data_IF_261012984400
#
_entry.id   IF_261012984400
#
_cell.length_a   1.000
_cell.length_b   1.000
_cell.length_c   1.000
_cell.angle_alpha   90.00
_cell.angle_beta   90.00
_cell.angle_gamma   90.00
#
_symmetry.space_group_name_H-M   'P 1'
#
loop_
_entity.id
_entity.type
_entity.pdbx_description
1 polymer ?
#
# COMPACT_ATOMS: atom_id res chain seq x y z
N UNK A 1 22.32 1.10 23.39
CA UNK A 1 22.01 1.67 22.08
C UNK A 1 21.33 0.60 21.14
N UNK A 2 19.81 1.02 21.22
CA UNK A 2 19.41 -0.65 20.32
C UNK A 2 19.21 -0.32 19.13
N UNK A 3 19.66 -0.99 18.12
CA UNK A 3 19.53 -1.29 16.61
C UNK A 3 18.12 -1.61 16.76
N UNK A 4 16.94 -0.19 16.24
CA UNK A 4 15.61 -0.61 16.05
C UNK A 4 15.82 -1.55 14.67
N UNK A 5 15.61 -2.73 14.44
CA UNK A 5 15.24 -3.97 13.99
C UNK A 5 14.10 -3.42 12.40
N UNK A 6 14.42 -2.88 11.90
CA UNK A 6 13.46 -2.04 10.27
C UNK A 6 12.74 -3.50 10.03
N UNK A 7 12.18 -4.42 10.09
CA UNK A 7 11.24 -5.62 9.39
C UNK A 7 11.65 -4.96 7.94
N UNK A 8 12.28 -5.89 6.46
CA UNK A 8 12.89 -5.25 6.14
C UNK A 8 11.43 -6.21 5.15
N UNK A 9 10.97 -5.01 4.34
CA UNK A 9 9.41 -5.46 3.18
C UNK A 9 9.77 -6.69 2.35
N UNK A 10 8.64 -7.52 2.21
CA UNK A 10 9.08 -8.98 1.29
C UNK A 10 9.79 -8.52 0.53
N UNK A 11 9.71 -7.87 -0.28
CA UNK A 11 10.06 -7.19 -1.77
C UNK A 11 11.43 -7.04 -1.66
N UNK A 12 12.43 -6.39 -0.43
CA UNK A 12 13.61 -6.61 -0.88
C UNK A 12 14.81 -7.49 -1.09
N UNK A 13 13.81 -8.30 -0.81
CA UNK A 13 15.00 -10.00 -1.38
C UNK A 13 14.74 -10.26 -2.73
N UNK A 14 14.29 -8.85 -3.69
CA UNK A 14 14.15 -9.74 -4.84
C UNK A 14 15.26 -8.39 -5.62
N UNK A 15 16.61 -8.88 -6.01
CA UNK A 15 17.52 -8.31 -6.28
C UNK A 15 17.03 -7.13 -7.69
N UNK A 16 16.97 -6.28 -7.67
CA UNK A 16 17.36 -4.85 -8.20
C UNK A 16 18.49 -4.68 -8.76
N UNK A 17 18.99 -5.07 -9.84
CA UNK A 17 20.54 -4.76 -10.45
C UNK A 17 19.69 -3.77 -11.54
N UNK A 18 19.27 -2.55 -11.59
CA UNK A 18 19.85 -1.42 -12.65
C UNK A 18 18.60 -1.20 -13.79
N UNK A 19 17.54 -0.39 -13.19
CA UNK A 19 17.35 0.81 -14.12
C UNK A 19 17.75 2.07 -14.06
N UNK A 20 19.06 2.56 -14.22
CA UNK A 20 19.25 4.08 -14.31
C UNK A 20 17.93 4.86 -15.47
N UNK A 21 17.35 6.03 -15.10
CA UNK A 21 16.65 6.89 -15.59
C UNK A 21 16.18 7.91 -15.05
N UNK A 22 16.21 9.21 -14.97
CA UNK A 22 15.35 10.61 -15.35
C UNK A 22 14.59 10.87 -13.70
N UNK A 23 14.65 12.03 -13.08
CA UNK A 23 14.23 12.30 -12.22
C UNK A 23 13.55 14.16 -12.67
N UNK A 24 12.77 13.78 -13.55
CA UNK A 24 11.76 15.02 -13.97
C UNK A 24 11.11 15.27 -12.82
N UNK A 25 10.84 16.63 -12.18
CA UNK A 25 9.93 17.16 -10.83
C UNK A 25 10.43 16.44 -9.66
N UNK A 26 10.16 16.90 -8.78
CA UNK A 26 10.60 16.41 -6.98
C UNK A 26 9.46 15.25 -6.63
N UNK A 27 9.73 14.26 -6.74
CA UNK A 27 8.79 12.99 -6.58
C UNK A 27 8.18 13.46 -5.10
N UNK A 28 7.25 13.96 -4.65
CA UNK A 28 6.23 13.99 -3.49
C UNK A 28 5.39 12.86 -2.87
N UNK A 29 5.02 12.63 -2.24
CA UNK A 29 4.25 11.44 -1.70
C UNK A 29 2.69 11.64 -2.34
N UNK A 30 2.30 12.79 -2.52
CA UNK A 30 1.16 13.36 -3.37
C UNK A 30 1.61 13.07 -4.59
N UNK A 31 2.69 13.46 -5.56
CA UNK A 31 2.81 12.81 -6.99
C UNK A 31 3.03 11.24 -7.21
N UNK A 32 3.89 10.08 -6.18
CA UNK A 32 3.44 9.27 -6.06
C UNK A 32 2.49 8.72 -6.00
N UNK A 33 1.51 8.90 -4.91
CA UNK A 33 -0.02 8.27 -5.16
C UNK A 33 -1.07 9.12 -6.34
N UNK A 34 -0.70 10.14 -6.46
CA UNK A 34 -1.24 10.35 -7.96
C UNK A 34 -1.06 9.27 -8.68
N UNK A 35 0.74 8.89 -9.28
CA UNK A 35 0.57 8.08 -10.39
C UNK A 35 0.28 6.64 -10.10
N UNK A 36 0.03 6.35 -9.20
CA UNK A 36 -0.34 5.05 -8.18
C UNK A 36 -1.94 4.92 -8.64
N UNK A 37 -2.56 5.96 -8.81
CA UNK A 37 -3.56 5.91 -8.79
C UNK A 37 -4.08 5.86 -10.11
N UNK A 38 -3.24 6.52 -11.21
CA UNK A 38 -3.26 6.08 -12.38
C UNK A 38 -3.17 5.32 -13.31
N UNK A 39 -2.17 4.53 -12.49
CA UNK A 39 -1.80 2.90 -12.70
C UNK A 39 -2.70 2.00 -12.26
N UNK A 40 -3.51 2.33 -11.15
CA UNK A 40 -4.85 1.29 -10.78
C UNK A 40 -6.34 1.50 -11.69
N UNK A 41 -5.98 3.02 -12.64
CA UNK A 41 -6.93 3.16 -13.22
C UNK A 41 -6.78 2.24 -14.47
N UNK A 42 -5.46 2.03 -14.91
CA UNK A 42 -5.13 0.89 -15.66
C UNK A 42 -5.29 -0.50 -15.26
N UNK A 43 -5.50 -0.47 -14.35
CA UNK A 43 -5.10 -2.09 -13.95
C UNK A 43 -4.06 -2.73 -13.56
N UNK A 44 -3.16 -1.57 -13.81
CA UNK A 44 -1.27 -2.18 -13.27
C UNK A 44 -1.41 -2.30 -11.73
N UNK A 45 -2.05 -2.94 -11.25
CA UNK A 45 -2.19 -3.26 -9.71
C UNK A 45 -1.02 -3.10 -9.00
N UNK A 46 0.09 -3.77 -9.74
CA UNK A 46 1.69 -4.05 -8.82
C UNK A 46 2.61 -3.11 -9.29
N UNK A 47 2.32 -2.53 -10.09
CA UNK A 47 2.49 -1.07 -10.32
C UNK A 47 2.46 0.34 -9.69
N UNK A 48 1.40 0.08 -9.45
CA UNK A 48 0.24 0.91 -8.40
C UNK A 48 1.00 1.09 -7.05
N UNK A 49 0.74 -0.75 -6.32
CA UNK A 49 1.39 -1.15 -5.06
C UNK A 49 2.77 -0.47 -4.82
N UNK A 50 3.85 -0.41 -6.72
CA UNK A 50 5.08 0.30 -6.00
C UNK A 50 5.14 1.47 -5.64
N UNK A 51 4.53 2.35 -6.29
CA UNK A 51 4.02 3.95 -6.16
C UNK A 51 3.50 4.08 -5.11
N UNK A 52 2.74 3.48 -4.92
CA UNK A 52 2.14 3.50 -2.95
C UNK A 52 2.93 3.16 -2.21
N UNK A 53 4.07 2.00 -1.99
CA UNK A 53 4.94 2.13 -1.33
C UNK A 53 6.11 3.21 -1.14
N UNK A 54 6.44 3.45 -2.68
CA UNK A 54 7.64 4.54 -3.03
C UNK A 54 6.83 5.80 -1.50
N UNK A 55 5.52 6.11 -2.18
CA UNK A 55 4.65 7.49 -1.37
C UNK A 55 5.42 7.33 0.26
N UNK A 56 4.87 5.88 0.65
CA UNK A 56 4.84 5.76 2.39
C UNK A 56 6.55 5.32 2.72
N UNK A 57 7.18 5.15 1.96
CA UNK A 57 8.35 5.33 2.30
C UNK A 57 9.04 6.81 2.33
N UNK A 58 8.61 7.66 1.52
CA UNK A 58 8.49 9.02 1.95
C UNK A 58 7.84 9.65 2.97
N UNK A 59 6.91 9.32 3.31
CA UNK A 59 5.86 10.20 4.43
C UNK A 59 5.32 8.85 5.09
N UNK A 60 5.80 8.28 6.04
CA UNK A 60 5.43 7.47 7.08
C UNK A 60 4.78 8.34 8.09
N UNK A 61 3.83 8.81 8.28
CA UNK A 61 2.55 7.75 8.29
C UNK A 61 1.42 8.61 7.21
N UNK A 62 1.43 8.40 5.86
CA UNK A 62 0.27 8.73 4.66
C UNK A 62 -0.88 7.98 4.59
N UNK A 63 -2.04 8.39 5.35
CA UNK A 63 -3.18 7.77 5.65
C UNK A 63 -3.53 7.31 3.65
N UNK A 64 -3.85 8.14 3.05
CA UNK A 64 -4.44 8.21 1.89
C UNK A 64 -3.68 7.20 0.63
N UNK A 65 -2.28 7.48 1.23
CA UNK A 65 -1.71 6.20 0.78
C UNK A 65 -1.86 4.66 0.53
N UNK A 66 -2.05 4.50 2.14
CA UNK A 66 -2.41 3.12 2.73
C UNK A 66 -3.56 2.94 2.26
N UNK A 67 -4.93 3.80 2.32
CA UNK A 67 -6.10 3.31 1.90
C UNK A 67 -5.97 2.73 0.27
N UNK A 68 -5.29 3.44 -0.78
CA UNK A 68 -5.19 3.15 -2.14
C UNK A 68 -4.30 2.17 -2.50
N UNK A 69 -3.82 1.58 -1.35
CA UNK A 69 -2.73 0.46 -1.20
C UNK A 69 -3.70 -1.08 -1.35
N UNK A 70 -4.35 -0.67 0.29
CA UNK A 70 -5.13 -1.54 0.97
C UNK A 70 -6.17 -1.99 -0.61
N UNK A 71 -6.98 -0.73 -1.36
CA UNK A 71 -7.60 -0.74 -1.58
C UNK A 71 -7.35 -2.08 -3.46
N UNK A 72 -5.52 -1.67 -3.99
CA UNK A 72 -5.36 -2.23 -4.65
C UNK A 72 -4.97 -3.79 -4.34
N UNK A 73 -4.45 -4.03 -3.10
CA UNK A 73 -4.32 -5.61 -2.58
C UNK A 73 -5.58 -6.16 -2.33
N UNK A 74 -7.08 -5.80 -2.32
CA UNK A 74 -7.88 -6.35 -2.58
C UNK A 74 -8.47 -6.94 -3.95
N UNK A 75 -7.97 -5.78 -5.05
CA UNK A 75 -8.37 -6.13 -6.24
C UNK A 75 -7.36 -6.92 -6.44
N UNK A 76 -6.17 -7.49 -6.10
CA UNK A 76 -5.48 -8.37 -6.31
C UNK A 76 -5.90 -9.81 -5.49
N UNK A 77 -6.94 -9.73 -4.68
CA UNK A 77 -7.12 -11.38 -3.90
C UNK A 77 -5.83 -11.35 -2.63
N UNK A 78 -5.59 -9.83 -2.29
CA UNK A 78 -4.19 -10.34 -1.12
C UNK A 78 -5.52 -9.32 0.01
N UNK A 79 -6.12 -10.35 0.17
CA UNK A 79 -6.44 -10.03 1.51
C UNK A 79 -6.12 -10.02 2.72
N UNK A 80 -5.31 -10.54 2.91
CA UNK A 80 -4.69 -10.58 4.48
C UNK A 80 -3.86 -9.37 4.59
N UNK A 81 -2.95 -9.25 3.54
CA UNK A 81 -2.07 -8.05 3.33
C UNK A 81 -3.03 -7.07 3.25
N UNK A 82 -4.24 -6.26 2.77
CA UNK A 82 -4.99 -5.74 2.49
C UNK A 82 -5.54 -5.25 3.74
N UNK A 83 -5.56 -6.19 4.61
CA UNK A 83 -6.38 -6.21 6.37
C UNK A 83 -5.28 -5.62 7.21
N UNK A 84 -3.67 -5.72 6.83
CA UNK A 84 -2.46 -5.22 7.66
C UNK A 84 -2.47 -4.01 7.54
N UNK A 85 -2.61 -3.66 5.91
CA UNK A 85 -2.30 -2.47 5.59
C UNK A 85 -3.73 -1.25 5.99
N UNK A 86 -4.92 -1.92 5.93
CA UNK A 86 -6.21 -0.82 6.48
C UNK A 86 -5.59 -0.97 8.38
N UNK A 87 -5.47 -1.82 8.97
CA UNK A 87 -4.99 -1.66 10.47
C UNK A 87 -3.70 -0.82 10.99
N UNK A 88 -2.85 -0.37 9.88
CA UNK A 88 -1.91 0.66 10.08
C UNK A 88 -2.19 1.71 9.76
N UNK A 89 -3.24 1.82 8.96
CA UNK A 89 -4.22 3.34 8.49
C UNK A 89 -4.93 3.37 9.91
N UNK A 90 -5.78 2.73 10.30
CA UNK A 90 -6.52 2.86 11.25
C UNK A 90 -5.55 2.98 12.54
N UNK A 91 -4.77 2.30 12.58
CA UNK A 91 -4.21 2.83 13.87
C UNK A 91 -3.15 4.50 13.75
N UNK A 92 -3.19 5.01 12.70
CA UNK A 92 -2.85 6.26 12.28
C UNK A 92 -4.34 7.30 12.36
N UNK A 93 -5.63 6.90 11.71
CA UNK A 93 -6.80 7.56 12.23
C UNK A 93 -7.95 6.73 12.04
N UNK A 94 -8.11 6.44 13.66
CA UNK A 94 -9.14 5.26 14.22
C UNK A 94 -10.81 5.68 12.89
N UNK A 95 -11.03 7.23 13.42
CA UNK A 95 -12.05 7.34 13.30
C UNK A 95 -12.18 7.67 11.22
N UNK A 96 -11.15 7.43 10.38
CA UNK A 96 -11.49 6.87 9.27
C UNK A 96 -12.57 6.07 9.02
N UNK A 97 -13.67 7.12 8.26
CA UNK A 97 -14.50 6.31 7.98
C UNK A 97 -14.53 5.54 6.30
N UNK A 98 -13.48 5.71 5.80
CA UNK A 98 -13.28 4.80 4.63
C UNK A 98 -12.61 3.85 4.72
N UNK A 99 -11.32 3.80 5.58
CA UNK A 99 -10.70 2.45 5.90
C UNK A 99 -11.59 2.07 6.34
N UNK A 100 -12.52 2.37 7.58
CA UNK A 100 -13.51 1.61 8.40
C UNK A 100 -14.24 0.52 7.45
N UNK A 101 -14.94 0.92 6.29
CA UNK A 101 -15.67 0.67 5.20
C UNK A 101 -14.82 -0.52 4.28
N UNK A 102 -13.18 -0.13 4.43
CA UNK A 102 -12.79 -1.33 3.85
C UNK A 102 -12.35 -2.16 4.65
N UNK A 103 -12.10 -1.72 5.87
CA UNK A 103 -12.41 -3.16 6.73
C UNK A 103 -13.22 -4.11 6.61
N UNK A 104 -14.18 -3.66 7.05
CA UNK A 104 -15.13 -4.77 6.78
C UNK A 104 -15.26 -5.44 5.77
N UNK A 105 -14.96 -4.85 4.41
CA UNK A 105 -14.88 -5.80 3.25
C UNK A 105 -13.74 -6.34 3.28
N UNK A 106 -12.90 -5.75 4.06
CA UNK A 106 -11.68 -7.09 4.01
C UNK A 106 -12.07 -8.34 4.44
N UNK A 107 -12.58 -8.00 5.91
CA UNK A 107 -13.20 -8.84 6.89
C UNK A 107 -14.36 -9.94 6.30
N UNK A 108 -14.94 -9.51 5.00
CA UNK A 108 -15.65 -10.18 4.49
C UNK A 108 -15.23 -11.26 3.22
N UNK A 109 -14.35 -10.81 2.72
CA UNK A 109 -13.35 -11.36 1.63
C UNK A 109 -12.76 -12.38 2.72
N UNK A 110 -12.09 -11.60 3.52
CA UNK A 110 -11.20 -13.44 4.51
C UNK A 110 -11.86 -14.42 5.05
N UNK A 111 -13.69 -14.17 5.02
CA UNK A 111 -14.63 -14.85 5.54
C UNK A 111 -14.76 -15.75 4.37
N UNK A 112 -15.02 -15.39 2.87
CA UNK A 112 -14.99 -16.29 1.76
C UNK A 112 -14.45 -16.89 1.47
N UNK A 113 -13.06 -16.67 1.42
CA UNK A 113 -11.41 -17.30 1.00
C UNK A 113 -11.11 -18.38 2.28
N UNK A 114 -11.59 -18.51 3.45
CA UNK A 114 -11.66 -19.51 4.32
C UNK A 114 -12.64 -20.59 4.76
N UNK A 115 -14.01 -20.20 3.93
CA UNK A 115 -15.19 -20.73 4.05
C UNK A 115 -15.65 -20.80 2.65
N UNK A 116 -14.73 -21.87 1.75
CA UNK A 116 -14.90 -22.09 0.10
C UNK A 116 -16.51 -22.87 -0.12
#
# INVERSE_FOLDING_TARGET
>A
MGKTYISMPPWASIGFKGVTQMVDAPETPEALKAQGNELFKEKKYVEALRSYDRALDMDAPYVPALYNKAMTLMKLNLADEACLTIERGLSIAPDDRNLLKLKEKCDMLLKDIKDP
#
